data_IF_516188800556
#
_entry.id   IF_516188800556
#
_cell.length_a   1.000
_cell.length_b   1.000
_cell.length_c   1.000
_cell.angle_alpha   90.00
_cell.angle_beta   90.00
_cell.angle_gamma   90.00
#
_symmetry.space_group_name_H-M   'P 1'
#
loop_
_entity.id
_entity.type
_entity.pdbx_description
1 polymer ?
#
# COMPACT_ATOMS: atom_id res chain seq x y z
N UNK A 1 -13.45 1.77 10.55
CA UNK A 1 -13.26 0.37 9.69
C UNK A 1 -14.14 -0.47 9.18
N UNK A 2 -13.34 -0.74 8.05
CA UNK A 2 -14.38 -1.45 7.02
C UNK A 2 -14.90 -2.93 7.97
N UNK A 3 -16.03 -3.45 7.92
CA UNK A 3 -16.16 -4.47 8.21
C UNK A 3 -14.80 -5.78 7.44
N UNK A 4 -14.29 -6.34 9.08
CA UNK A 4 -13.25 -7.27 8.34
C UNK A 4 -13.74 -8.76 7.82
N UNK A 5 -15.24 -8.77 7.81
CA UNK A 5 -15.59 -9.83 6.97
C UNK A 5 -15.67 -9.87 5.17
N UNK A 6 -16.09 -8.31 5.04
CA UNK A 6 -15.05 -8.22 3.89
C UNK A 6 -13.71 -8.10 2.78
N UNK A 7 -13.27 -7.47 3.12
CA UNK A 7 -11.57 -7.73 3.60
C UNK A 7 -11.54 -8.93 2.64
N UNK A 8 -11.50 -9.99 4.24
CA UNK A 8 -11.68 -11.34 4.74
C UNK A 8 -11.94 -12.25 3.34
N UNK A 9 -13.50 -12.22 2.64
CA UNK A 9 -14.08 -12.73 1.71
C UNK A 9 -12.94 -11.97 0.10
N UNK A 10 -13.08 -10.74 0.34
CA UNK A 10 -12.18 -10.44 -1.54
C UNK A 10 -10.81 -11.41 -1.42
N UNK A 11 -10.00 -11.20 -0.05
CA UNK A 11 -8.56 -11.99 0.05
C UNK A 11 -9.08 -13.60 -0.62
N UNK A 12 -9.91 -14.05 0.16
CA UNK A 12 -9.91 -15.75 -0.36
C UNK A 12 -10.69 -15.73 -1.91
N UNK A 13 -11.24 -15.12 -2.19
CA UNK A 13 -12.02 -15.57 -3.39
C UNK A 13 -11.21 -15.38 -4.28
N UNK A 14 -10.40 -14.28 -4.45
CA UNK A 14 -9.18 -13.86 -5.40
C UNK A 14 -8.00 -15.10 -5.26
N UNK A 15 -7.97 -15.69 -3.93
CA UNK A 15 -6.82 -16.51 -4.16
C UNK A 15 -7.20 -18.22 -4.60
N UNK A 16 -8.55 -18.36 -4.18
CA UNK A 16 -9.13 -19.21 -4.80
C UNK A 16 -9.41 -19.61 -6.53
N UNK A 17 -9.27 -17.90 -6.95
CA UNK A 17 -9.33 -17.99 -8.92
C UNK A 17 -11.16 -17.31 -8.84
N UNK A 18 -11.87 -17.38 -7.65
CA UNK A 18 -13.00 -17.39 -7.53
C UNK A 18 -13.40 -15.64 -7.84
N UNK A 19 -13.06 -14.90 -8.28
CA UNK A 19 -13.12 -13.41 -7.94
C UNK A 19 -14.18 -13.30 -8.50
N UNK A 20 -15.21 -14.03 -9.77
CA UNK A 20 -16.47 -13.76 -10.50
C UNK A 20 -17.66 -13.41 -9.49
N UNK A 21 -17.64 -14.41 -8.54
CA UNK A 21 -18.14 -14.55 -7.16
C UNK A 21 -18.74 -13.44 -6.65
N UNK A 22 -17.50 -12.27 -6.67
CA UNK A 22 -17.63 -11.15 -5.70
C UNK A 22 -18.65 -10.12 -6.43
N UNK A 23 -18.69 -10.89 -7.77
CA UNK A 23 -19.49 -9.48 -9.21
C UNK A 23 -21.16 -9.56 -7.97
N UNK A 24 -21.71 -8.64 -7.70
CA UNK A 24 -23.09 -8.91 -7.00
C UNK A 24 -24.07 -9.05 -8.57
N UNK A 25 -24.98 -9.88 -8.26
CA UNK A 25 -26.01 -10.34 -8.99
C UNK A 25 -26.85 -9.14 -9.64
N UNK A 26 -27.22 -8.30 -8.72
CA UNK A 26 -28.44 -7.38 -9.24
C UNK A 26 -27.62 -6.30 -10.00
N UNK A 27 -25.81 -6.40 -10.39
CA UNK A 27 -25.75 -5.65 -11.58
C UNK A 27 -26.36 -5.92 -12.90
N UNK A 28 -26.96 -4.35 -13.34
CA UNK A 28 -27.81 -4.15 -14.70
C UNK A 28 -27.21 -4.68 -16.12
N UNK A 29 -25.38 -4.79 -16.21
CA UNK A 29 -25.49 -5.30 -17.18
C UNK A 29 -24.40 -6.73 -16.62
N UNK A 30 -24.26 -7.42 -17.63
CA UNK A 30 -23.69 -8.85 -17.50
C UNK A 30 -21.88 -8.50 -17.13
N UNK A 31 -21.33 -8.63 -16.23
CA UNK A 31 -19.91 -8.61 -16.35
C UNK A 31 -19.30 -9.64 -16.63
N UNK A 32 -18.37 -9.97 -17.71
CA UNK A 32 -17.95 -10.87 -18.31
C UNK A 32 -15.85 -10.75 -18.55
N UNK A 33 -15.88 -9.52 -18.55
CA UNK A 33 -14.42 -9.03 -17.73
C UNK A 33 -13.68 -9.30 -16.31
N UNK A 34 -13.21 -10.69 -16.65
CA UNK A 34 -12.44 -10.92 -15.83
C UNK A 34 -11.04 -10.22 -15.25
N UNK A 35 -10.73 -9.86 -15.91
CA UNK A 35 -9.38 -9.02 -15.76
C UNK A 35 -9.72 -7.72 -14.95
N UNK A 36 -10.78 -6.94 -15.97
CA UNK A 36 -11.40 -5.55 -15.02
C UNK A 36 -11.49 -6.20 -13.82
N UNK A 37 -12.54 -7.39 -13.05
CA UNK A 37 -13.17 -7.81 -11.84
C UNK A 37 -11.88 -8.23 -10.91
N UNK A 38 -11.05 -8.66 -11.27
CA UNK A 38 -9.87 -9.06 -10.90
C UNK A 38 -9.16 -7.00 -10.57
N UNK A 39 -8.62 -6.12 -11.12
CA UNK A 39 -8.32 -5.15 -11.07
C UNK A 39 -9.20 -4.37 -10.06
N UNK A 40 -10.44 -4.18 -9.69
CA UNK A 40 -11.23 -3.41 -9.06
C UNK A 40 -11.05 -4.20 -8.04
N UNK A 41 -11.06 -5.55 -7.74
CA UNK A 41 -10.87 -6.16 -6.45
C UNK A 41 -9.61 -5.88 -5.38
N UNK A 42 -8.41 -5.70 -6.49
CA UNK A 42 -7.25 -5.04 -5.96
C UNK A 42 -6.75 -3.90 -5.66
N UNK A 43 -7.79 -2.93 -6.60
CA UNK A 43 -7.80 -1.61 -5.81
C UNK A 43 -8.29 -1.52 -4.54
N UNK A 44 -9.64 -2.16 -4.51
CA UNK A 44 -10.24 -2.06 -3.13
C UNK A 44 -9.75 -2.48 -1.79
N UNK A 45 -8.80 -3.89 -2.49
CA UNK A 45 -8.00 -4.50 -1.27
C UNK A 45 -6.48 -2.93 -0.77
N UNK A 46 -6.23 -2.32 -1.47
CA UNK A 46 -5.19 -1.42 -1.56
C UNK A 46 -5.38 -0.62 -0.90
N UNK A 47 -7.10 0.41 -1.19
CA UNK A 47 -7.38 1.23 -0.23
C UNK A 47 -7.70 0.86 1.14
N UNK A 48 -8.02 0.02 1.44
CA UNK A 48 -8.56 -0.38 2.73
C UNK A 48 -7.55 -1.51 3.44
N UNK A 49 -5.96 -0.82 3.11
CA UNK A 49 -5.09 -1.53 3.82
C UNK A 49 -4.99 -1.17 5.35
N UNK A 50 -4.19 -1.90 6.27
CA UNK A 50 -4.18 -1.38 7.62
C UNK A 50 -3.56 -0.10 7.71
N UNK A 51 -2.35 -0.31 7.10
CA UNK A 51 -0.98 0.86 7.03
C UNK A 51 -1.72 2.24 6.20
N UNK A 52 -1.75 3.43 6.75
CA UNK A 52 -1.91 4.25 5.97
C UNK A 52 -0.71 5.04 4.70
N UNK A 53 0.18 4.82 4.98
CA UNK A 53 0.80 4.83 4.23
C UNK A 53 1.46 4.23 2.70
N UNK A 54 0.73 2.84 3.06
CA UNK A 54 0.46 2.25 2.08
C UNK A 54 -0.80 2.40 1.00
N UNK A 55 -1.53 2.96 1.44
CA UNK A 55 -2.85 3.63 0.63
C UNK A 55 -2.53 4.66 -0.27
N UNK A 56 -2.67 4.21 -1.50
CA UNK A 56 -3.14 5.43 -2.99
C UNK A 56 -3.38 6.41 -2.30
N UNK A 57 -2.73 7.46 -3.01
CA UNK A 57 -3.60 8.75 -3.27
C UNK A 57 -4.77 8.73 -4.32
N UNK A 58 -6.34 9.15 -3.96
CA UNK A 58 -7.19 9.36 -4.88
C UNK A 58 -7.16 8.93 -6.41
N UNK A 59 -5.63 9.94 -6.83
CA UNK A 59 -5.32 10.37 -8.14
C UNK A 59 -4.90 9.02 -8.66
N UNK A 60 -4.15 7.90 -7.92
CA UNK A 60 -3.73 6.67 -8.34
C UNK A 60 -4.71 6.01 -8.21
N UNK A 61 -5.90 5.93 -7.45
CA UNK A 61 -6.98 4.85 -7.52
C UNK A 61 -7.43 5.65 -8.70
N UNK A 62 -7.63 6.34 -9.29
CA UNK A 62 -8.36 6.73 -10.59
C UNK A 62 -7.54 6.22 -11.68
N UNK A 63 -6.02 6.38 -11.91
CA UNK A 63 -5.07 6.00 -13.25
C UNK A 63 -4.97 4.47 -12.72
N UNK A 64 -5.49 3.76 -11.47
CA UNK A 64 -5.19 2.23 -11.65
C UNK A 64 -6.52 1.66 -12.22
N UNK A 65 -7.78 2.52 -12.36
CA UNK A 65 -8.93 1.82 -12.56
C UNK A 65 -9.11 1.84 -14.01
N UNK A 66 -8.31 3.12 -14.49
CA UNK A 66 -8.58 3.65 -15.90
C UNK A 66 -7.09 3.00 -16.65
N UNK A 67 -6.78 2.15 -15.67
CA UNK A 67 -5.43 1.34 -16.89
C UNK A 67 -4.35 1.77 -17.07
N UNK A 68 -4.52 2.98 -16.65
CA UNK A 68 -2.77 4.10 -16.53
C UNK A 68 -1.65 3.56 -16.02
N UNK A 69 -1.97 3.01 -14.56
CA UNK A 69 -0.92 2.87 -13.60
C UNK A 69 -1.44 0.90 -13.25
N UNK A 70 -0.11 -0.29 -13.31
CA UNK A 70 -0.37 -1.36 -12.99
C UNK A 70 -0.84 -1.42 -11.40
N UNK A 71 -1.70 -2.01 -11.15
CA UNK A 71 -2.01 -2.28 -9.36
C UNK A 71 -1.29 -3.17 -8.94
N UNK A 72 -0.04 -2.93 -8.17
CA UNK A 72 0.95 -4.03 -7.45
C UNK A 72 0.50 -4.53 -6.41
N UNK A 73 -0.86 -5.53 -6.23
CA UNK A 73 -1.33 -6.00 -5.56
C UNK A 73 -1.54 -7.72 -5.63
N UNK A 74 -1.40 -8.53 -4.44
CA UNK A 74 -1.04 -8.20 -2.82
C UNK A 74 0.49 -7.37 -3.03
N UNK A 75 0.72 -6.55 -2.55
CA UNK A 75 2.04 -6.19 -1.88
C UNK A 75 2.83 -7.06 -1.69
N UNK A 76 3.66 -7.91 -3.00
CA UNK A 76 4.66 -8.73 -2.36
C UNK A 76 5.06 -8.41 -0.74
N UNK A 77 5.08 -9.38 -0.10
CA UNK A 77 5.47 -9.14 1.11
C UNK A 77 6.99 -8.60 1.07
N UNK A 78 7.39 -7.61 1.43
CA UNK A 78 8.16 -6.87 1.78
C UNK A 78 8.63 -8.33 2.44
N UNK A 79 9.48 -8.89 2.73
CA UNK A 79 10.51 -9.71 3.44
C UNK A 79 11.03 -8.47 3.69
N UNK A 80 11.09 -7.88 4.99
CA UNK A 80 11.99 -6.83 5.82
C UNK A 80 13.31 -7.51 4.70
N UNK A 81 13.62 -6.88 3.81
CA UNK A 81 15.26 -6.94 3.31
C UNK A 81 16.42 -6.51 4.67
N UNK A 82 17.00 -7.52 5.15
CA UNK A 82 17.57 -7.31 6.32
C UNK A 82 18.49 -6.68 5.83
N UNK A 83 18.50 -5.54 5.55
CA UNK A 83 19.63 -3.95 5.66
C UNK A 83 20.05 -4.34 7.31
N UNK A 84 21.01 -4.93 7.73
CA UNK A 84 21.62 -4.47 8.84
C UNK A 84 21.86 -2.89 8.42
N UNK A 85 21.16 -2.03 9.38
CA UNK A 85 21.91 -0.88 9.88
C UNK A 85 23.01 -0.77 10.69
N UNK A 86 24.00 -0.87 10.00
CA UNK A 86 24.99 -1.23 11.00
C UNK A 86 24.93 0.47 11.35
N UNK A 87 24.75 0.52 12.66
CA UNK A 87 24.96 1.66 13.56
C UNK A 87 26.23 1.90 13.92
N UNK A 88 26.98 2.83 13.27
CA UNK A 88 28.44 3.28 13.65
C UNK A 88 28.14 3.78 15.07
N UNK A 89 28.95 3.64 15.95
CA UNK A 89 28.71 4.09 17.29
C UNK A 89 29.26 5.93 17.69
N UNK A 90 28.42 6.24 18.54
CA UNK A 90 28.62 8.10 18.29
C UNK A 90 30.15 8.49 18.41
N UNK A 91 30.41 9.45 17.79
CA UNK A 91 31.59 10.15 17.80
C UNK A 91 31.70 11.33 19.21
N UNK A 92 31.89 10.85 20.68
CA UNK A 92 31.91 12.07 21.29
C UNK A 92 33.86 12.98 21.29
N UNK A 93 33.75 13.92 20.78
CA UNK A 93 34.72 14.80 20.93
C UNK A 93 34.42 16.24 20.83
N UNK A 94 34.14 16.51 22.26
CA UNK A 94 34.11 17.83 23.19
C UNK A 94 35.26 18.74 22.74
N UNK A 95 35.17 19.98 21.84
CA UNK A 95 35.76 21.18 22.52
C UNK A 95 34.69 22.45 21.62
N UNK A 96 34.66 23.46 22.37
CA UNK A 96 34.34 24.81 21.78
C UNK A 96 34.98 25.53 22.73
N UNK A 97 36.27 26.03 22.89
CA UNK A 97 36.83 26.90 23.81
C UNK A 97 36.29 28.49 23.61
N UNK A 98 35.52 28.62 24.48
CA UNK A 98 35.30 30.81 24.37
C UNK A 98 36.54 31.33 23.93
N UNK A 99 36.10 32.34 23.23
CA UNK A 99 36.79 33.40 23.38
C UNK A 99 35.62 34.56 23.18
N UNK A 100 35.73 35.20 23.68
CA UNK A 100 35.14 36.70 23.63
C UNK A 100 36.34 37.68 23.31
N UNK A 101 35.78 38.61 22.62
CA UNK A 101 36.38 39.73 22.39
C UNK A 101 35.91 40.98 21.53
N UNK A 102 34.82 41.41 22.33
CA UNK A 102 34.28 42.55 21.57
C UNK A 102 34.82 43.80 21.33
N UNK A 103 34.93 44.22 20.06
CA UNK A 103 35.88 45.52 20.07
C UNK A 103 35.24 46.92 20.18
N UNK A 104 36.34 47.56 20.68
CA UNK A 104 36.32 48.85 21.40
C UNK A 104 37.89 49.22 22.07
#
# INVERSE_FOLDING_TARGET
MPDLNIARNLRERMAQGEHMELVDAAMAVPVDDEEAVKTVVKVALCCIQHERDMRPSMQNVVDMLEGRVAVNFPPEAHRPSSSVVSLSEPHSISEHAVIDMHGG
#
